data_IF_352069191018
#
_entry.id   IF_352069191018
#
_cell.length_a   1.000
_cell.length_b   1.000
_cell.length_c   1.000
_cell.angle_alpha   90.00
_cell.angle_beta   90.00
_cell.angle_gamma   90.00
#
_symmetry.space_group_name_H-M   'P 1'
#
loop_
_entity.id
_entity.type
_entity.pdbx_description
1 polymer ?
#
# COMPACT_ATOMS: atom_id res chain seq x y z
N UNK A 1 52.30 28.98 1.07
CA UNK A 1 51.27 28.86 2.11
C UNK A 1 50.03 29.68 1.87
N UNK A 2 50.48 31.17 1.72
CA UNK A 2 49.10 31.68 1.25
C UNK A 2 48.44 31.33 -0.04
N UNK A 3 48.78 30.42 -1.15
CA UNK A 3 47.71 29.96 -1.95
C UNK A 3 47.20 28.80 -2.12
N UNK A 4 47.79 28.02 -1.09
CA UNK A 4 46.83 27.11 -0.61
C UNK A 4 45.88 27.02 0.39
N UNK A 5 45.79 28.38 1.09
CA UNK A 5 44.59 28.92 2.05
C UNK A 5 43.67 29.59 1.13
N UNK A 6 44.42 30.35 -0.30
CA UNK A 6 43.36 30.60 -0.64
C UNK A 6 42.59 29.95 -1.39
N UNK A 7 43.16 28.67 -2.19
CA UNK A 7 42.55 27.78 -2.60
C UNK A 7 41.44 26.87 -1.49
N UNK A 8 41.85 26.35 -0.45
CA UNK A 8 41.03 25.70 0.21
C UNK A 8 39.63 26.28 0.82
N UNK A 9 39.86 28.03 0.71
CA UNK A 9 38.82 28.88 1.01
C UNK A 9 37.99 29.15 -0.16
N UNK A 10 38.39 28.83 -1.69
CA UNK A 10 37.74 29.40 -2.85
C UNK A 10 36.99 27.81 -2.94
N UNK A 11 37.69 26.70 -2.63
CA UNK A 11 37.02 25.33 -3.07
C UNK A 11 35.42 25.39 -2.09
N UNK A 12 35.86 25.46 -0.69
CA UNK A 12 34.46 25.88 0.34
C UNK A 12 33.96 26.75 -0.06
N UNK A 13 33.50 28.00 -0.55
CA UNK A 13 32.89 28.88 -0.94
C UNK A 13 32.19 28.11 -2.14
N UNK A 14 32.88 27.50 -2.70
CA UNK A 14 32.09 26.70 -4.59
C UNK A 14 31.42 25.45 -3.85
N UNK A 15 31.29 24.74 -2.48
CA UNK A 15 31.04 23.99 -2.09
C UNK A 15 29.72 24.18 -1.68
N UNK A 16 29.64 25.35 -0.82
CA UNK A 16 28.47 25.87 0.00
C UNK A 16 27.30 27.06 -1.19
N UNK A 17 28.50 27.39 -2.32
CA UNK A 17 27.45 27.46 -3.41
C UNK A 17 26.40 26.83 -4.08
N UNK A 18 27.27 25.51 -3.96
CA UNK A 18 26.51 24.71 -4.82
C UNK A 18 25.52 23.82 -4.00
N UNK A 19 25.30 23.73 -2.70
CA UNK A 19 24.37 23.39 -1.72
C UNK A 19 23.34 23.79 -1.93
N UNK A 20 23.24 25.29 -1.77
CA UNK A 20 22.34 26.63 -1.75
C UNK A 20 21.67 26.62 -3.22
N UNK A 21 22.23 25.99 -3.95
CA UNK A 21 21.67 26.39 -5.66
C UNK A 21 21.12 24.38 -5.93
N UNK A 22 21.16 23.66 -4.77
CA UNK A 22 20.47 22.67 -4.81
C UNK A 22 18.76 22.71 -4.22
N UNK A 23 17.89 23.25 -5.23
CA UNK A 23 16.85 23.29 -4.95
C UNK A 23 16.29 21.78 -4.49
N UNK A 24 15.20 21.57 -3.26
CA UNK A 24 15.16 20.38 -3.05
C UNK A 24 14.14 19.87 -3.67
N UNK A 25 14.48 18.71 -4.35
CA UNK A 25 13.40 18.11 -5.10
C UNK A 25 12.08 18.01 -4.87
N UNK A 26 11.41 18.96 -5.03
CA UNK A 26 9.87 18.58 -4.60
C UNK A 26 8.91 16.89 -5.30
N UNK A 27 9.02 16.26 -4.88
CA UNK A 27 8.29 14.81 -5.31
C UNK A 27 7.35 14.94 -6.75
N UNK A 28 7.49 15.06 -7.85
CA UNK A 28 6.97 15.21 -8.74
C UNK A 28 5.52 14.82 -8.33
N UNK A 29 3.70 15.70 -8.70
CA UNK A 29 2.82 14.75 -7.98
C UNK A 29 2.64 14.07 -9.37
N UNK A 30 1.88 13.09 -8.88
CA UNK A 30 1.81 11.52 -10.20
C UNK A 30 0.55 11.97 -9.97
N UNK A 31 0.56 11.35 -11.76
CA UNK A 31 -0.96 11.91 -12.37
C UNK A 31 -1.73 11.02 -11.74
N UNK A 32 -3.05 11.94 -10.99
CA UNK A 32 -3.86 11.23 -10.33
C UNK A 32 -4.81 11.12 -11.43
N UNK A 33 -4.56 10.18 -12.56
CA UNK A 33 -5.71 9.78 -13.65
C UNK A 33 -7.21 10.41 -13.00
N UNK A 34 -8.13 11.10 -12.80
CA UNK A 34 -9.38 11.43 -12.70
C UNK A 34 -10.39 10.73 -13.04
N UNK A 35 -10.44 9.50 -12.31
CA UNK A 35 -11.88 8.12 -12.49
C UNK A 35 -12.98 9.04 -12.29
N UNK A 36 -13.90 9.26 -12.95
CA UNK A 36 -15.07 9.74 -13.04
C UNK A 36 -15.58 9.29 -11.81
N UNK A 37 -16.41 10.13 -10.69
CA UNK A 37 -16.50 10.03 -10.13
C UNK A 37 -18.03 9.67 -9.65
N UNK A 38 -18.26 7.96 -9.53
CA UNK A 38 -19.22 7.65 -9.24
C UNK A 38 -19.77 7.95 -7.69
N UNK A 39 -21.08 8.32 -7.47
CA UNK A 39 -21.57 8.86 -6.08
C UNK A 39 -21.64 8.28 -4.62
N UNK A 40 -20.56 8.90 -3.81
CA UNK A 40 -19.38 9.12 -2.61
C UNK A 40 -20.94 8.06 -1.58
N UNK A 41 -20.54 6.80 -2.31
CA UNK A 41 -20.66 5.90 -0.98
C UNK A 41 -19.56 6.05 0.20
N UNK A 42 -20.29 6.03 1.67
CA UNK A 42 -19.19 6.69 2.55
C UNK A 42 -18.46 5.43 2.82
N UNK A 43 -17.53 5.99 2.47
CA UNK A 43 -15.86 5.56 2.50
C UNK A 43 -15.55 4.86 3.51
N UNK A 44 -15.90 4.13 4.32
CA UNK A 44 -15.70 3.07 5.12
C UNK A 44 -13.66 2.70 4.84
N UNK A 45 -13.32 3.51 5.24
CA UNK A 45 -11.48 3.68 5.83
C UNK A 45 -11.10 2.58 5.10
N UNK A 46 -10.62 1.96 3.82
CA UNK A 46 -10.18 0.67 3.51
C UNK A 46 -9.01 0.38 4.17
N UNK A 47 -8.46 -0.87 4.88
CA UNK A 47 -7.98 -1.13 5.36
C UNK A 47 -6.44 -1.84 3.85
N UNK A 48 -4.99 -1.52 4.63
CA UNK A 48 -4.21 -2.09 3.40
C UNK A 48 -3.47 -2.29 3.79
N UNK A 49 -3.36 -3.91 3.39
CA UNK A 49 -2.22 -4.89 4.04
C UNK A 49 -0.95 -5.40 3.14
N UNK A 50 0.19 -4.68 3.36
CA UNK A 50 1.57 -4.73 2.44
C UNK A 50 1.98 -5.96 2.62
N UNK A 51 2.17 -6.92 1.66
CA UNK A 51 2.91 -8.76 2.01
C UNK A 51 3.78 -8.54 1.61
N UNK A 52 5.17 -9.19 2.73
CA UNK A 52 6.25 -9.25 1.53
C UNK A 52 6.84 -10.45 0.95
N UNK A 53 7.61 -10.35 -0.03
CA UNK A 53 7.53 -12.01 -0.80
C UNK A 53 7.32 -13.15 0.17
N UNK A 54 6.95 -13.80 -0.68
CA UNK A 54 7.32 -15.61 0.16
C UNK A 54 6.64 -15.97 1.11
N UNK A 55 5.46 -14.91 1.48
CA UNK A 55 4.44 -15.53 2.65
C UNK A 55 3.25 -16.72 2.05
N UNK A 56 2.43 -17.19 2.63
CA UNK A 56 1.95 -18.06 2.20
C UNK A 56 0.29 -17.53 2.44
N UNK A 57 -0.50 -17.88 1.55
CA UNK A 57 -1.77 -17.70 1.65
C UNK A 57 -2.41 -17.83 3.40
N UNK A 58 -2.12 -19.05 3.61
CA UNK A 58 -2.83 -19.11 5.03
C UNK A 58 -1.79 -18.36 6.13
N UNK A 59 -0.76 -17.56 5.87
CA UNK A 59 -0.28 -16.49 6.88
C UNK A 59 -0.53 -15.02 6.44
N UNK A 60 -1.39 -15.01 5.13
CA UNK A 60 -1.95 -13.29 4.60
C UNK A 60 -3.15 -13.64 5.07
N UNK A 61 -4.22 -14.81 5.58
CA UNK A 61 -4.99 -14.98 6.57
C UNK A 61 -4.82 -14.44 7.67
N UNK A 62 -3.89 -14.79 8.56
CA UNK A 62 -2.99 -13.65 9.43
C UNK A 62 -2.77 -12.69 9.40
N UNK A 63 -2.59 -11.92 8.62
CA UNK A 63 -2.20 -10.70 8.51
C UNK A 63 -3.66 -9.39 8.41
N UNK A 64 -4.55 -10.30 7.76
CA UNK A 64 -5.87 -9.46 7.81
C UNK A 64 -6.82 -8.79 9.33
N UNK A 65 -6.50 -9.60 10.13
CA UNK A 65 -6.75 -9.13 11.24
C UNK A 65 -8.12 -9.10 11.76
N UNK A 66 -9.02 -10.38 11.59
CA UNK A 66 -10.63 -10.42 11.76
C UNK A 66 -10.98 -9.99 13.05
N UNK A 67 -11.66 -9.02 13.85
CA UNK A 67 -12.53 -9.02 14.62
C UNK A 67 -13.43 -9.87 14.84
N UNK A 68 -13.71 -10.15 16.29
CA UNK A 68 -15.18 -11.13 16.40
C UNK A 68 -16.13 -10.92 15.99
N UNK A 69 -16.84 -11.89 15.42
CA UNK A 69 -17.81 -11.60 14.63
C UNK A 69 -18.04 -10.88 13.19
N UNK A 70 -16.36 -10.99 12.47
CA UNK A 70 -16.46 -10.09 11.01
C UNK A 70 -16.25 -11.56 10.23
N UNK A 71 -16.25 -11.50 9.13
CA UNK A 71 -16.17 -11.94 8.02
C UNK A 71 -15.78 -12.24 6.96
N UNK A 72 -15.39 -12.80 6.27
CA UNK A 72 -14.96 -12.54 4.81
C UNK A 72 -16.43 -13.02 3.47
N UNK A 73 -16.72 -12.05 3.42
CA UNK A 73 -18.43 -12.05 2.14
C UNK A 73 -17.68 -12.05 0.62
N UNK A 74 -16.83 -11.47 0.40
CA UNK A 74 -16.25 -11.15 -1.04
C UNK A 74 -14.96 -11.48 -1.08
N UNK A 75 -14.30 -11.77 -1.93
CA UNK A 75 -12.55 -11.80 -2.65
C UNK A 75 -12.84 -11.50 -4.17
N UNK A 76 -12.19 -10.20 -4.23
CA UNK A 76 -12.19 -9.98 -5.56
C UNK A 76 -13.51 -9.94 -6.56
N UNK A 77 -14.60 -8.81 -5.87
CA UNK A 77 -15.81 -8.71 -5.89
C UNK A 77 -16.69 -10.07 -6.11
N UNK A 78 -16.48 -11.31 -5.66
CA UNK A 78 -16.77 -12.34 -5.58
C UNK A 78 -17.18 -12.70 -4.10
N UNK A 79 -18.61 -12.83 -4.35
CA UNK A 79 -19.39 -13.74 -3.03
C UNK A 79 -19.25 -15.22 -2.99
N UNK A 80 -18.54 -15.08 -1.50
CA UNK A 80 -18.06 -16.40 -1.27
C UNK A 80 -18.92 -16.43 0.54
N UNK A 81 -19.22 -17.79 0.56
CA UNK A 81 -20.41 -18.42 1.39
C UNK A 81 -19.82 -18.76 3.11
N UNK A 82 -18.97 -19.22 2.91
CA UNK A 82 -18.12 -19.88 3.95
C UNK A 82 -16.63 -19.51 3.84
N UNK A 83 -16.17 -19.63 5.34
CA UNK A 83 -14.77 -18.84 5.89
C UNK A 83 -13.13 -20.03 4.69
N UNK A 84 -14.10 -21.06 4.38
CA UNK A 84 -13.15 -22.29 3.94
C UNK A 84 -12.90 -22.01 2.21
N UNK A 85 -14.25 -20.94 1.83
CA UNK A 85 -14.16 -21.08 0.66
C UNK A 85 -13.34 -19.21 0.16
N UNK A 86 -13.76 -18.78 1.23
CA UNK A 86 -12.80 -17.35 1.33
C UNK A 86 -11.36 -17.23 1.37
N UNK A 87 -11.20 -18.46 2.49
CA UNK A 87 -9.38 -19.12 2.40
C UNK A 87 -8.88 -19.81 1.25
N UNK A 88 -9.34 -20.39 0.83
CA UNK A 88 -9.03 -21.07 -0.85
C UNK A 88 -8.75 -20.22 -1.83
N UNK A 89 -10.00 -18.84 -1.91
CA UNK A 89 -9.97 -18.17 -3.07
C UNK A 89 -8.52 -16.91 -2.72
N UNK A 90 -8.36 -16.67 -1.63
CA UNK A 90 -6.98 -16.03 -0.98
C UNK A 90 -5.82 -16.75 -1.47
N UNK A 91 -5.92 -18.24 -1.24
CA UNK A 91 -4.65 -18.79 -1.26
C UNK A 91 -4.40 -19.02 -2.94
N UNK A 92 -5.37 -19.02 -3.52
CA UNK A 92 -5.33 -19.24 -5.11
C UNK A 92 -4.44 -18.12 -5.47
N UNK A 93 -4.88 -16.55 -5.14
CA UNK A 93 -4.34 -15.40 -5.30
C UNK A 93 -3.02 -14.94 -5.23
N UNK A 94 -2.72 -15.87 -3.73
CA UNK A 94 -1.44 -15.57 -3.61
C UNK A 94 -0.60 -16.26 -4.08
N UNK A 95 -0.30 -17.76 -4.64
CA UNK A 95 0.36 -17.99 -5.41
C UNK A 95 0.18 -17.86 -6.71
N UNK A 96 -0.18 -16.94 -7.06
CA UNK A 96 -0.11 -16.40 -8.34
C UNK A 96 1.27 -15.30 -8.40
N UNK A 97 1.05 -14.50 -10.18
CA UNK A 97 2.13 -13.81 -9.80
C UNK A 97 1.69 -12.41 -9.79
N UNK A 98 2.34 -11.77 -8.34
CA UNK A 98 1.71 -10.22 -8.17
C UNK A 98 0.71 -10.07 -8.05
N UNK A 99 0.45 -8.59 -7.67
CA UNK A 99 -0.86 -7.88 -7.60
C UNK A 99 -1.69 -7.68 -6.15
N UNK A 100 -2.86 -7.57 -6.18
CA UNK A 100 -3.63 -7.64 -5.08
C UNK A 100 -4.90 -8.23 -4.52
N UNK A 101 -5.58 -8.44 -3.95
CA UNK A 101 -6.14 -9.35 -3.47
C UNK A 101 -7.46 -8.42 -2.67
N UNK A 102 -8.56 -7.96 -3.10
CA UNK A 102 -9.72 -7.28 -2.54
C UNK A 102 -10.94 -7.64 -1.38
N UNK A 103 -10.82 -7.29 -0.70
CA UNK A 103 -11.64 -8.49 0.52
C UNK A 103 -12.92 -7.80 0.65
N UNK A 104 -13.71 -7.78 1.16
CA UNK A 104 -15.12 -7.18 1.45
C UNK A 104 -15.64 -7.90 2.84
N UNK A 105 -15.02 -7.62 3.93
CA UNK A 105 -15.90 -8.46 5.15
C UNK A 105 -16.46 -7.35 6.06
N UNK A 106 -17.76 -8.46 6.57
CA UNK A 106 -19.17 -7.91 6.85
C UNK A 106 -18.86 -7.89 8.77
N UNK A 107 -19.38 -7.53 9.70
CA UNK A 107 -19.67 -7.21 10.72
C UNK A 107 -20.66 -8.11 10.93
N UNK A 108 -20.97 -8.45 12.71
CA UNK A 108 -22.23 -9.23 12.33
C UNK A 108 -23.71 -7.85 12.87
N UNK A 109 -23.18 -6.63 12.17
CA UNK A 109 -24.02 -5.56 12.69
C UNK A 109 -24.45 -5.39 11.24
N UNK A 110 -24.38 -5.85 10.15
CA UNK A 110 -24.33 -5.73 8.83
C UNK A 110 -23.08 -4.38 8.23
N UNK A 111 -22.70 -4.35 8.99
CA UNK A 111 -21.55 -3.04 8.65
C UNK A 111 -20.31 -3.75 7.82
N UNK A 112 -19.81 -3.13 6.83
CA UNK A 112 -18.96 -3.64 5.66
C UNK A 112 -17.64 -3.09 5.54
N UNK A 113 -16.73 -3.39 5.55
CA UNK A 113 -15.33 -2.46 5.68
C UNK A 113 -14.28 -3.60 4.55
N UNK A 114 -13.57 -2.62 3.67
CA UNK A 114 -13.03 -3.18 2.73
C UNK A 114 -11.25 -3.48 3.15
N UNK A 115 -10.90 -4.38 2.92
CA UNK A 115 -9.01 -4.41 2.91
C UNK A 115 -8.68 -5.33 1.80
N UNK A 116 -7.44 -4.21 1.11
CA UNK A 116 -7.08 -4.19 0.10
C UNK A 116 -5.58 -5.28 0.21
N UNK A 117 -5.53 -6.06 0.27
CA UNK A 117 -3.90 -6.83 -0.11
C UNK A 117 -2.74 -6.63 -0.88
N UNK A 118 -2.19 -5.99 -1.05
CA UNK A 118 -1.02 -6.05 -1.63
C UNK A 118 -0.24 -7.54 -1.89
N UNK A 119 0.29 -8.23 -2.81
CA UNK A 119 0.95 -9.23 -3.29
C UNK A 119 2.62 -9.08 -3.87
N UNK A 120 3.28 -9.23 -3.85
CA UNK A 120 5.13 -8.85 -4.29
C UNK A 120 5.55 -10.40 -4.65
#
# INVERSE_FOLDING_TARGET
MFLFRSLTIGLLGACVMFLVRLEPTRPAPVPTIAMTESPPVPTAAATIVDVAPGVRGAEVTALIRLLPGERVVAVDDRRVETDLAAGAAISNRVNGAGGYVDLDIQTSDGLHRRVLVLLH
#
